data_IF_882774005259
#
_entry.id   IF_882774005259
#
_cell.length_a   1.000
_cell.length_b   1.000
_cell.length_c   1.000
_cell.angle_alpha   90.00
_cell.angle_beta   90.00
_cell.angle_gamma   90.00
#
_symmetry.space_group_name_H-M   'P 1'
#
loop_
_entity.id
_entity.type
_entity.pdbx_description
1 polymer ?
#
# COMPACT_ATOMS: atom_id res chain seq x y z
N UNK A 1 10.36 -12.37 12.23
CA UNK A 1 12.51 -13.10 12.18
C UNK A 1 13.13 -11.52 12.05
N UNK A 2 12.34 -10.30 12.42
CA UNK A 2 12.98 -9.26 12.03
C UNK A 2 14.32 -8.63 13.24
N UNK A 3 14.11 -9.65 14.00
CA UNK A 3 15.34 -9.01 15.18
C UNK A 3 16.72 -9.28 14.77
N UNK A 4 17.53 -8.35 15.04
CA UNK A 4 18.67 -7.47 14.47
C UNK A 4 18.83 -7.30 13.21
N UNK A 5 17.59 -7.07 12.05
CA UNK A 5 17.53 -6.75 11.06
C UNK A 5 17.76 -5.29 10.89
N UNK A 6 18.74 -4.55 10.32
CA UNK A 6 19.09 -3.00 9.68
C UNK A 6 17.70 -2.93 8.40
N UNK A 7 16.86 -1.79 8.60
CA UNK A 7 15.85 -1.25 8.00
C UNK A 7 16.48 0.01 7.19
N UNK A 8 16.81 0.03 6.15
CA UNK A 8 17.10 1.17 5.54
C UNK A 8 15.81 2.13 4.59
N UNK A 9 15.72 3.27 4.38
CA UNK A 9 14.33 4.04 3.92
C UNK A 9 15.46 4.92 2.83
N UNK A 10 15.31 4.72 1.60
CA UNK A 10 15.58 5.95 0.69
C UNK A 10 14.17 6.70 0.02
N UNK A 11 13.87 7.79 0.68
CA UNK A 11 13.13 8.39 0.92
C UNK A 11 11.71 8.65 2.20
N UNK A 12 12.34 9.52 2.49
CA UNK A 12 11.58 9.69 4.12
C UNK A 12 9.99 9.94 3.75
N UNK A 13 9.22 9.71 2.31
CA UNK A 13 8.19 10.60 2.75
C UNK A 13 7.07 9.83 3.31
N UNK A 14 5.70 10.28 2.96
CA UNK A 14 4.30 9.56 3.80
C UNK A 14 4.57 8.30 3.97
N UNK A 15 5.10 7.44 2.64
CA UNK A 15 5.16 5.86 2.35
C UNK A 15 6.05 5.36 3.47
N UNK A 16 7.09 5.86 3.85
CA UNK A 16 8.08 5.53 4.34
C UNK A 16 7.44 5.89 6.04
N UNK A 17 6.91 7.19 6.34
CA UNK A 17 6.68 7.29 7.48
C UNK A 17 5.49 5.98 8.17
N UNK A 18 4.53 6.28 7.47
CA UNK A 18 3.73 4.87 7.33
C UNK A 18 4.25 3.63 8.40
N UNK A 19 5.13 3.10 7.39
CA UNK A 19 5.91 1.80 7.47
C UNK A 19 6.89 1.72 8.79
N UNK A 20 7.46 3.02 8.89
CA UNK A 20 8.17 3.27 10.41
C UNK A 20 7.18 3.17 11.41
N UNK A 21 6.24 3.76 11.61
CA UNK A 21 5.69 4.00 12.30
C UNK A 21 4.62 2.65 12.87
N UNK A 22 4.39 1.88 11.65
CA UNK A 22 4.02 0.56 11.81
C UNK A 22 4.96 -0.68 12.11
N UNK A 23 5.71 -0.45 11.97
CA UNK A 23 7.30 -1.53 12.26
C UNK A 23 7.46 -1.01 13.85
N UNK A 24 7.39 0.36 14.01
CA UNK A 24 7.87 0.33 15.52
C UNK A 24 6.90 0.21 16.71
N UNK A 25 5.35 0.44 15.82
CA UNK A 25 4.20 -0.06 16.95
C UNK A 25 3.96 -1.25 17.41
N UNK A 26 4.30 -2.48 16.33
CA UNK A 26 4.03 -3.49 15.82
C UNK A 26 5.43 -4.52 16.92
N UNK A 27 6.34 -3.46 17.25
CA UNK A 27 7.26 -3.90 18.17
C UNK A 27 8.42 -4.92 16.99
N UNK A 28 8.67 -4.79 15.99
CA UNK A 28 9.29 -5.52 15.09
C UNK A 28 10.92 -5.50 15.08
N UNK A 29 11.23 -4.03 15.10
CA UNK A 29 12.85 -3.94 15.37
C UNK A 29 12.94 -2.39 16.51
N UNK A 30 13.62 -2.30 16.95
CA UNK A 30 14.41 -0.85 17.67
C UNK A 30 14.29 0.02 16.36
N UNK A 31 13.97 1.65 17.29
CA UNK A 31 14.24 2.57 16.30
C UNK A 31 15.94 3.02 15.81
N UNK A 32 16.47 2.41 16.62
CA UNK A 32 18.20 2.49 16.12
C UNK A 32 18.78 1.71 15.54
N UNK A 33 17.52 0.69 14.74
CA UNK A 33 17.92 -0.41 13.78
C UNK A 33 17.08 0.37 12.39
N UNK A 34 16.50 1.30 12.26
CA UNK A 34 15.53 2.19 11.31
C UNK A 34 16.52 3.26 10.92
N UNK A 35 17.00 3.66 9.45
CA UNK A 35 17.46 4.44 8.75
C UNK A 35 17.39 5.20 7.62
N UNK A 36 16.67 6.16 8.13
CA UNK A 36 16.03 6.60 6.67
C UNK A 36 16.78 8.36 5.82
N UNK A 37 17.10 8.14 4.66
CA UNK A 37 17.66 8.97 3.78
C UNK A 37 16.40 9.61 3.09
N UNK A 38 16.75 11.19 2.59
CA UNK A 38 15.77 12.14 2.30
C UNK A 38 16.70 13.14 1.80
N UNK A 39 16.17 14.21 0.97
CA UNK A 39 16.37 15.07 0.42
C UNK A 39 16.22 16.90 1.05
N UNK A 40 15.40 16.33 1.79
CA UNK A 40 14.76 17.68 2.98
C UNK A 40 15.15 17.03 3.77
N UNK A 41 16.47 17.95 4.70
CA UNK A 41 16.72 18.35 6.22
C UNK A 41 15.22 18.40 7.16
N UNK A 42 14.85 18.99 6.61
CA UNK A 42 13.49 19.37 7.40
C UNK A 42 12.66 17.61 7.98
N UNK A 43 12.61 17.33 7.00
CA UNK A 43 11.88 15.98 6.70
C UNK A 43 12.87 15.26 7.48
N UNK A 44 13.77 14.80 8.00
CA UNK A 44 14.77 14.06 8.01
C UNK A 44 14.55 14.45 9.91
N UNK A 45 14.90 15.82 10.00
CA UNK A 45 14.45 16.09 11.68
C UNK A 45 13.40 15.84 11.78
N UNK A 46 12.48 16.11 11.31
CA UNK A 46 10.90 15.63 11.67
C UNK A 46 10.95 14.28 12.29
N UNK A 47 11.21 13.09 11.48
CA UNK A 47 11.59 11.65 11.27
C UNK A 47 12.33 11.29 12.80
N UNK A 48 13.72 11.92 12.62
CA UNK A 48 14.14 11.77 13.99
C UNK A 48 13.77 12.34 15.08
N UNK A 49 13.37 13.35 15.21
CA UNK A 49 12.66 13.92 16.60
C UNK A 49 11.03 13.09 16.59
N UNK A 50 10.46 12.50 16.17
CA UNK A 50 9.94 11.84 16.39
C UNK A 50 9.49 9.71 16.00
N UNK A 51 10.03 10.08 15.77
CA UNK A 51 10.64 8.36 15.65
C UNK A 51 12.31 7.60 16.25
N UNK A 52 12.81 8.65 16.72
CA UNK A 52 14.21 9.00 16.81
C UNK A 52 14.84 7.31 16.29
N UNK A 53 14.84 7.35 14.69
CA UNK A 53 15.61 7.01 13.94
C UNK A 53 16.54 7.83 13.78
N UNK A 54 17.74 6.88 13.11
CA UNK A 54 18.89 7.81 12.44
C UNK A 54 18.52 8.31 11.24
N UNK A 55 19.23 9.60 10.62
CA UNK A 55 18.84 9.83 9.34
C UNK A 55 19.83 10.53 8.88
N UNK A 56 19.67 10.52 8.09
CA UNK A 56 21.33 10.93 6.74
C UNK A 56 21.01 11.35 4.94
N UNK A 57 21.68 12.01 4.23
CA UNK A 57 21.46 12.70 3.21
C UNK A 57 22.08 12.17 2.26
N UNK A 58 23.30 11.06 2.58
CA UNK A 58 24.06 10.06 2.23
C UNK A 58 23.00 8.44 1.69
N UNK A 59 22.44 8.23 0.64
CA UNK A 59 21.65 7.38 0.17
C UNK A 59 22.59 5.97 0.10
N UNK A 60 23.74 6.18 0.04
CA UNK A 60 24.58 5.17 -0.68
C UNK A 60 25.05 4.42 1.02
N UNK A 61 25.46 5.09 2.14
CA UNK A 61 25.14 4.83 3.69
C UNK A 61 24.47 3.83 3.97
N UNK A 62 22.81 4.37 3.66
CA UNK A 62 21.73 3.06 4.02
C UNK A 62 22.09 2.30 3.36
N UNK A 63 22.56 1.99 1.86
CA UNK A 63 22.67 0.87 0.99
C UNK A 63 23.58 -0.04 1.46
N UNK A 64 24.82 0.43 1.67
CA UNK A 64 25.49 -0.41 2.26
C UNK A 64 25.32 -1.33 3.88
N UNK A 65 24.58 -0.10 4.55
CA UNK A 65 24.37 -1.00 6.34
C UNK A 65 22.88 -1.57 5.96
N UNK A 66 22.30 -1.78 5.27
CA UNK A 66 21.20 -2.07 5.36
C UNK A 66 20.88 -3.61 4.86
N UNK A 67 20.43 -4.51 5.77
CA UNK A 67 19.55 -5.67 5.59
C UNK A 67 18.31 -5.73 4.58
N UNK A 68 17.67 -4.76 5.12
CA UNK A 68 16.40 -5.00 4.29
C UNK A 68 16.25 -3.47 3.09
N UNK A 69 16.36 -3.05 2.23
CA UNK A 69 16.72 -1.05 2.09
C UNK A 69 15.11 -0.88 0.94
N UNK A 70 14.43 0.17 1.38
CA UNK A 70 13.18 -0.06 0.90
C UNK A 70 13.35 1.55 0.47
N UNK A 71 12.40 1.48 -1.39
CA UNK A 71 12.75 2.92 -2.07
C UNK A 71 11.43 3.32 -2.13
N UNK A 72 11.35 4.14 -1.13
CA UNK A 72 10.17 4.86 -1.28
C UNK A 72 10.15 6.48 -2.01
N UNK A 73 10.82 6.40 -2.75
CA UNK A 73 10.79 7.56 -3.61
C UNK A 73 10.09 7.91 -4.59
N UNK A 74 9.54 8.49 -5.53
CA UNK A 74 8.85 8.83 -6.55
C UNK A 74 9.28 7.93 -7.26
N UNK A 75 8.34 7.48 -8.68
CA UNK A 75 8.53 7.08 -9.40
C UNK A 75 9.73 7.95 -10.87
N UNK A 76 9.64 9.14 -10.91
CA UNK A 76 10.47 9.69 -11.42
C UNK A 76 12.15 10.10 -10.68
N UNK A 77 12.09 9.91 -9.94
CA UNK A 77 13.44 9.73 -9.42
C UNK A 77 14.08 8.39 -8.91
N UNK A 78 13.36 7.24 -9.42
CA UNK A 78 13.72 5.95 -8.73
C UNK A 78 15.06 5.27 -9.72
N UNK A 79 15.10 6.10 -10.91
CA UNK A 79 16.46 5.26 -11.69
C UNK A 79 17.61 5.92 -11.31
N UNK A 80 17.61 7.16 -11.07
CA UNK A 80 19.14 7.63 -10.56
C UNK A 80 18.83 7.24 -8.97
N UNK A 81 18.01 7.02 -8.42
CA UNK A 81 18.72 6.43 -7.16
C UNK A 81 19.29 4.73 -7.29
N UNK A 82 18.48 4.43 -8.29
CA UNK A 82 19.61 2.75 -8.52
C UNK A 82 20.61 3.05 -9.42
N UNK A 83 21.05 3.79 -9.80
CA UNK A 83 22.02 4.17 -10.42
C UNK A 83 23.46 4.59 -9.20
N UNK A 84 23.06 5.17 -8.05
CA UNK A 84 23.24 5.70 -6.93
C UNK A 84 23.85 4.36 -6.34
N UNK A 85 23.06 4.10 -6.08
CA UNK A 85 23.28 2.39 -4.85
C UNK A 85 23.56 1.22 -5.47
N UNK A 86 23.53 0.84 -6.74
CA UNK A 86 23.76 -0.47 -7.37
C UNK A 86 25.21 -0.84 -7.04
N UNK A 87 26.23 0.31 -7.78
CA UNK A 87 27.71 -0.12 -6.70
C UNK A 87 28.03 -0.95 -5.55
N UNK A 88 27.41 -0.60 -4.38
CA UNK A 88 27.46 -0.63 -2.96
C UNK A 88 26.52 -1.66 -2.11
N UNK A 89 25.63 -1.53 -2.77
CA UNK A 89 24.65 -2.83 -2.20
C UNK A 89 25.28 -4.02 -2.02
N UNK A 90 24.72 -4.59 -1.04
CA UNK A 90 25.12 -5.87 -0.72
C UNK A 90 24.85 -7.14 -1.58
N UNK A 91 24.90 -8.19 -2.11
CA UNK A 91 23.60 -9.41 -2.68
C UNK A 91 23.31 -9.83 -1.81
N UNK A 92 23.25 -9.90 0.11
CA UNK A 92 22.45 -10.15 0.79
C UNK A 92 21.72 -9.10 0.84
N UNK A 93 21.22 -7.88 1.03
CA UNK A 93 20.43 -7.22 1.09
C UNK A 93 19.14 -6.92 0.22
N UNK A 94 17.95 -7.14 0.41
CA UNK A 94 16.57 -7.20 0.46
C UNK A 94 16.31 -5.81 -0.13
N UNK A 95 15.81 -5.67 -1.73
CA UNK A 95 15.88 -4.32 -2.38
C UNK A 95 14.04 -4.50 -2.46
N UNK A 96 13.60 -3.57 -1.64
CA UNK A 96 12.21 -3.43 -1.54
C UNK A 96 11.58 -1.98 -2.47
N UNK A 97 10.50 -2.23 -3.51
CA UNK A 97 10.77 -1.19 -4.24
C UNK A 97 9.28 -0.82 -4.48
N UNK A 98 8.72 0.87 -3.84
CA UNK A 98 7.09 0.92 -3.60
C UNK A 98 6.60 1.78 -4.84
N UNK A 99 7.97 1.91 -5.47
CA UNK A 99 7.71 2.94 -7.11
C UNK A 99 6.59 2.09 -7.88
N UNK A 100 5.56 2.91 -8.21
CA UNK A 100 4.32 2.51 -9.18
C UNK A 100 5.26 2.77 -10.72
N UNK A 101 4.98 1.67 -11.62
CA UNK A 101 4.92 1.80 -12.98
C UNK A 101 6.82 0.75 -12.78
N UNK A 102 7.31 0.82 -12.09
CA UNK A 102 8.98 0.04 -12.44
C UNK A 102 8.96 -0.83 -12.16
N UNK A 103 9.73 -1.58 -12.80
CA UNK A 103 9.56 -3.39 -12.82
C UNK A 103 10.76 -4.02 -12.37
N UNK A 104 11.05 -5.48 -12.01
CA UNK A 104 11.58 -6.13 -11.10
C UNK A 104 12.76 -6.06 -12.40
N UNK A 105 12.30 -5.99 -13.12
CA UNK A 105 14.00 -6.74 -14.31
C UNK A 105 14.83 -5.18 -14.70
N UNK A 106 13.71 -3.51 -14.15
CA UNK A 106 14.78 -2.49 -14.57
C UNK A 106 15.61 -2.30 -13.35
N UNK A 107 15.20 -2.94 -11.91
CA UNK A 107 16.19 -3.16 -10.63
C UNK A 107 17.30 -4.35 -11.17
N UNK A 108 17.27 -5.73 -11.66
CA UNK A 108 17.92 -6.62 -11.87
C UNK A 108 18.98 -6.55 -12.72
N UNK A 109 18.97 -5.43 -13.78
CA UNK A 109 19.37 -4.88 -15.11
C UNK A 109 21.16 -4.44 -14.32
N UNK A 110 20.69 -3.48 -13.46
CA UNK A 110 21.78 -3.00 -12.99
C UNK A 110 22.33 -3.49 -11.39
N UNK A 111 21.24 -4.61 -10.72
CA UNK A 111 21.89 -5.02 -9.59
C UNK A 111 21.91 -6.68 -9.38
N UNK A 112 22.69 -7.33 -10.49
CA UNK A 112 22.38 -8.74 -10.88
C UNK A 112 22.80 -9.26 -9.41
N UNK A 113 22.00 -10.69 -8.93
CA UNK A 113 21.89 -11.35 -7.92
C UNK A 113 21.62 -10.85 -6.49
N UNK A 114 20.85 -9.41 -6.70
CA UNK A 114 20.07 -8.79 -5.57
C UNK A 114 18.88 -9.83 -5.17
N UNK A 115 18.67 -9.61 -4.05
CA UNK A 115 16.61 -10.22 -4.27
C UNK A 115 16.32 -8.72 -4.44
N UNK A 116 15.18 -8.42 -5.34
CA UNK A 116 14.53 -7.60 -5.47
C UNK A 116 13.07 -7.99 -5.43
N UNK A 117 12.12 -7.19 -4.56
CA UNK A 117 10.38 -6.97 -3.82
C UNK A 117 10.19 -6.11 -4.74
N UNK A 118 9.23 -6.13 -5.32
CA UNK A 118 8.19 -5.05 -5.99
C UNK A 118 7.20 -4.88 -5.05
N UNK A 119 6.57 -3.92 -4.02
CA UNK A 119 5.03 -3.82 -3.70
C UNK A 119 4.32 -2.54 -3.85
N UNK A 120 3.27 -2.93 -3.94
CA UNK A 120 2.02 -2.14 -4.40
C UNK A 120 1.43 -1.78 -3.36
N UNK A 121 1.60 -1.02 -2.36
CA UNK A 121 0.69 -0.55 -0.59
C UNK A 121 -0.09 0.36 -1.20
N UNK A 122 -0.96 0.85 -0.41
CA UNK A 122 -2.26 1.51 -0.88
C UNK A 122 -1.99 2.72 0.43
N UNK A 123 -2.82 4.01 0.05
CA UNK A 123 -2.86 5.06 1.23
C UNK A 123 -3.17 4.59 2.47
N UNK A 124 -3.99 3.88 2.92
CA UNK A 124 -5.02 3.27 4.24
C UNK A 124 -3.12 2.56 5.22
N UNK A 125 -2.16 2.48 4.51
CA UNK A 125 -1.35 1.88 5.22
C UNK A 125 -0.75 3.41 6.36
N UNK A 126 -1.55 4.48 6.26
CA UNK A 126 -0.82 5.25 7.35
C UNK A 126 -2.10 5.00 8.56
N UNK A 127 -3.21 4.41 8.46
CA UNK A 127 -4.15 4.14 9.65
C UNK A 127 -4.30 2.59 9.91
N UNK A 128 -2.97 1.83 9.12
CA UNK A 128 -3.09 0.30 9.40
C UNK A 128 -3.92 -0.67 8.88
N UNK A 129 -4.77 0.18 8.45
CA UNK A 129 -6.02 -0.81 7.46
C UNK A 129 -5.16 -0.73 5.77
N UNK A 130 -3.86 -1.13 5.32
CA UNK A 130 -3.09 -1.43 4.36
C UNK A 130 -4.01 -2.42 3.23
N UNK A 131 -3.80 -2.54 1.90
CA UNK A 131 -3.72 -3.57 1.27
C UNK A 131 -2.41 -3.43 0.72
N UNK A 132 -1.36 -4.18 0.61
CA UNK A 132 -0.03 -4.26 -0.10
C UNK A 132 -0.13 -5.84 -0.77
N UNK A 133 0.38 -5.65 -2.33
CA UNK A 133 0.40 -6.42 -3.13
C UNK A 133 2.12 -6.61 -3.41
N UNK A 134 2.59 -7.70 -3.22
CA UNK A 134 4.15 -8.47 -3.39
C UNK A 134 4.61 -8.84 -4.80
N UNK A 135 5.50 -8.59 -5.49
CA UNK A 135 5.78 -9.47 -6.41
C UNK A 135 7.11 -9.97 -5.71
N UNK A 136 7.70 -10.94 -6.06
CA UNK A 136 9.14 -11.57 -5.94
C UNK A 136 9.85 -11.36 -7.41
N UNK A 137 10.97 -11.15 -7.37
CA UNK A 137 11.66 -11.04 -8.31
C UNK A 137 13.03 -12.65 -8.15
N UNK A 138 13.82 -13.03 -9.72
CA UNK A 138 14.06 -14.09 -9.22
C UNK A 138 15.17 -14.46 -8.56
N UNK A 139 15.72 -13.91 -7.25
CA UNK A 139 16.42 -13.80 -5.99
C UNK A 139 15.86 -13.53 -5.06
N UNK A 140 14.53 -13.25 -4.48
CA UNK A 140 13.93 -13.27 -3.52
C UNK A 140 13.16 -14.49 -3.41
N UNK A 141 13.45 -15.17 -2.79
CA UNK A 141 12.73 -16.92 -1.91
C UNK A 141 12.07 -16.03 -1.39
N UNK A 142 11.19 -17.31 -1.23
CA UNK A 142 10.08 -17.47 0.46
C UNK A 142 10.38 -16.35 1.68
N UNK A 143 11.66 -17.23 1.75
CA UNK A 143 12.20 -16.79 3.23
C UNK A 143 13.15 -15.98 3.13
N UNK A 144 13.25 -14.93 2.26
CA UNK A 144 14.21 -14.17 2.06
C UNK A 144 13.14 -12.93 1.98
N UNK A 145 11.34 -12.83 1.31
CA UNK A 145 10.17 -12.35 1.37
C UNK A 145 9.46 -12.08 2.64
N UNK A 146 9.50 -13.35 3.64
CA UNK A 146 8.65 -13.40 4.62
C UNK A 146 9.11 -12.07 5.98
N UNK A 147 10.50 -11.37 5.76
CA UNK A 147 10.00 -10.37 6.92
C UNK A 147 9.56 -8.83 5.95
N UNK A 148 9.48 -8.84 4.70
CA UNK A 148 9.06 -7.47 4.11
C UNK A 148 7.52 -7.77 4.00
N UNK A 149 6.88 -9.63 4.25
CA UNK A 149 5.48 -9.32 4.40
C UNK A 149 5.57 -9.10 5.81
N UNK A 150 6.01 -9.58 7.17
CA UNK A 150 5.76 -9.09 8.36
C UNK A 150 6.00 -7.10 8.19
N UNK A 151 6.85 -6.40 7.42
CA UNK A 151 6.54 -4.75 7.87
C UNK A 151 5.52 -4.65 6.91
N UNK A 152 4.98 -4.76 6.07
CA UNK A 152 3.84 -4.30 5.41
C UNK A 152 2.29 -4.96 6.09
N UNK A 153 2.97 -6.18 6.71
CA UNK A 153 1.60 -6.68 7.78
C UNK A 153 1.27 -5.89 8.92
N UNK A 154 2.57 -5.00 9.38
CA UNK A 154 2.46 -4.19 10.56
C UNK A 154 1.21 -3.07 10.06
N UNK A 155 0.89 -2.42 9.29
CA UNK A 155 0.27 -1.66 8.65
C UNK A 155 -1.13 -2.65 7.71
N UNK A 156 -1.11 -3.28 7.57
CA UNK A 156 -2.81 -3.78 6.95
C UNK A 156 -2.36 -5.06 6.44
N UNK A 157 -3.08 -5.86 5.36
CA UNK A 157 -3.13 -7.02 5.15
C UNK A 157 -2.07 -7.35 3.62
N UNK A 158 -1.31 -8.20 3.27
CA UNK A 158 -0.43 -8.23 2.52
C UNK A 158 -0.91 -9.71 1.92
N UNK A 159 -0.57 -9.62 0.06
CA UNK A 159 -0.96 -10.77 -0.47
C UNK A 159 0.76 -10.53 -1.84
N UNK A 160 0.86 -12.18 -1.84
CA UNK A 160 1.98 -12.14 -3.11
C UNK A 160 1.00 -12.07 -4.48
N UNK A 161 1.57 -11.63 -5.81
CA UNK A 161 0.97 -11.91 -6.68
C UNK A 161 2.28 -11.83 -8.00
N UNK A 162 1.83 -12.29 -8.65
CA UNK A 162 2.48 -12.63 -9.89
C UNK A 162 2.83 -10.68 -10.74
N UNK A 163 3.95 -10.58 -11.14
CA UNK A 163 4.39 -9.04 -11.10
C UNK A 163 3.74 -8.78 -12.48
N UNK A 164 2.89 -9.21 -13.35
CA UNK A 164 2.70 -9.45 -14.19
C UNK A 164 1.02 -8.60 -14.11
N UNK A 165 0.21 -8.90 -13.16
CA UNK A 165 -1.28 -8.42 -12.33
C UNK A 165 -0.69 -7.30 -11.35
N UNK A 166 0.41 -6.61 -11.52
CA UNK A 166 1.26 -5.34 -10.59
C UNK A 166 -0.11 -4.19 -10.90
N UNK A 167 -0.19 -4.10 -12.60
CA UNK A 167 -0.97 -2.85 -12.93
C UNK A 167 -2.59 -3.17 -12.29
N UNK A 168 -2.94 -4.57 -12.18
CA UNK A 168 -4.36 -4.63 -11.41
C UNK A 168 -5.04 -4.41 -10.38
N UNK A 169 -3.34 -4.42 -9.88
CA UNK A 169 -3.18 -3.94 -8.49
C UNK A 169 -3.42 -2.79 -8.32
N UNK A 170 -3.40 -2.15 -8.82
CA UNK A 170 -2.46 -0.65 -9.22
C UNK A 170 -4.20 -0.09 -9.19
N UNK A 171 -4.81 -0.47 -10.41
CA UNK A 171 -5.80 -0.29 -10.55
C UNK A 171 -7.34 -0.67 -9.45
N UNK A 172 -6.90 -1.65 -9.02
CA UNK A 172 -7.82 -2.49 -7.80
C UNK A 172 -7.66 -1.65 -6.50
N UNK A 173 -6.66 -2.57 -5.93
CA UNK A 173 -6.41 -1.75 -4.53
C UNK A 173 -5.71 -0.62 -4.02
N UNK A 174 -4.73 -0.41 -5.43
CA UNK A 174 -3.98 1.04 -5.26
C UNK A 174 -4.85 2.09 -5.38
N UNK A 175 -5.82 2.34 -6.40
CA UNK A 175 -7.05 2.48 -6.94
C UNK A 175 -7.96 2.92 -5.84
N UNK A 176 -8.25 1.88 -5.56
CA UNK A 176 -9.27 1.57 -4.10
C UNK A 176 -10.05 2.94 -3.89
N UNK A 177 -9.17 3.35 -2.43
CA UNK A 177 -9.61 4.17 -1.92
C UNK A 177 -9.80 5.52 -2.51
N UNK A 178 -9.84 6.13 -3.82
CA UNK A 178 -10.27 6.88 -3.93
C UNK A 178 -12.16 7.03 -4.29
N UNK A 179 -12.23 5.12 -4.92
CA UNK A 179 -13.65 4.81 -5.37
C UNK A 179 -14.52 4.92 -4.00
N UNK A 180 -13.53 4.46 -2.48
CA UNK A 180 -14.45 4.10 -1.52
C UNK A 180 -14.78 5.68 -0.98
N UNK A 181 -14.14 6.60 -1.07
CA UNK A 181 -14.14 8.09 -0.69
C UNK A 181 -15.15 8.96 -1.79
N UNK A 182 -15.68 8.34 -2.72
CA UNK A 182 -16.86 8.54 -3.63
C UNK A 182 -17.72 7.83 -3.26
N UNK A 183 -18.14 6.72 -2.72
CA UNK A 183 -18.63 6.09 -2.07
C UNK A 183 -19.53 6.47 -0.77
N UNK A 184 -18.75 6.88 0.19
CA UNK A 184 -18.56 7.61 1.09
C UNK A 184 -19.11 8.83 1.41
N UNK A 185 -18.59 9.84 0.49
CA UNK A 185 -19.63 11.13 0.49
C UNK A 185 -21.01 10.76 -0.13
N UNK A 186 -20.94 9.89 -1.39
CA UNK A 186 -22.34 9.94 -2.14
C UNK A 186 -23.18 9.44 -0.66
N UNK A 187 -23.16 8.56 -0.10
CA UNK A 187 -23.47 8.09 0.84
C UNK A 187 -23.93 9.19 2.14
N UNK A 188 -23.03 9.80 2.11
CA UNK A 188 -23.29 11.37 3.41
C UNK A 188 -24.08 12.22 2.88
N UNK A 189 -24.05 12.41 1.45
CA UNK A 189 -25.33 13.20 0.69
C UNK A 189 -26.64 12.86 1.20
N UNK A 190 -26.71 11.49 0.40
CA UNK A 190 -28.04 10.99 0.73
C UNK A 190 -28.49 10.54 2.22
N UNK A 191 -27.78 10.77 3.28
CA UNK A 191 -27.71 10.77 4.47
C UNK A 191 -28.39 12.09 4.81
N UNK A 192 -27.90 13.18 4.20
CA UNK A 192 -28.02 14.53 4.35
C UNK A 192 -29.54 14.94 3.47
N UNK A 193 -29.94 14.49 2.90
CA UNK A 193 -30.85 14.29 1.20
C UNK A 193 -32.18 13.74 2.58
N UNK A 194 -31.93 12.82 3.11
CA UNK A 194 -32.54 12.09 3.94
C UNK A 194 -32.96 12.44 5.56
N UNK A 195 -32.28 13.69 6.12
CA UNK A 195 -32.91 14.82 6.90
C UNK A 195 -31.17 14.35 8.15
N UNK A 196 -30.25 13.87 7.92
CA UNK A 196 -29.21 13.32 8.50
C UNK A 196 -28.59 14.94 9.07
N UNK A 197 -27.51 15.34 9.75
CA UNK A 197 -26.62 16.60 10.56
C UNK A 197 -25.30 15.60 9.04
N UNK A 198 -24.40 16.58 8.71
CA UNK A 198 -23.52 16.24 7.62
C UNK A 198 -22.40 15.65 8.47
N UNK A 199 -22.47 15.49 10.03
CA UNK A 199 -21.18 15.26 10.93
C UNK A 199 -22.27 13.64 11.02
N UNK A 200 -23.27 13.76 11.44
CA UNK A 200 -23.44 12.19 11.70
C UNK A 200 -23.76 11.65 10.61
N UNK A 201 -23.88 12.09 8.95
CA UNK A 201 -24.24 11.16 7.82
C UNK A 201 -22.93 10.79 7.11
N UNK A 202 -21.54 11.64 7.64
CA UNK A 202 -20.32 11.10 7.37
C UNK A 202 -19.83 9.91 8.46
N UNK A 203 -20.10 9.84 9.39
CA UNK A 203 -20.03 8.99 10.31
C UNK A 203 -20.51 7.63 10.11
N UNK A 204 -22.04 7.93 9.81
CA UNK A 204 -22.85 6.37 9.46
C UNK A 204 -22.14 6.24 8.18
N UNK A 205 -22.04 6.77 7.08
CA UNK A 205 -21.34 6.07 5.47
C UNK A 205 -19.95 5.45 6.08
N UNK A 206 -19.14 6.08 6.56
CA UNK A 206 -18.03 5.56 6.87
C UNK A 206 -17.80 4.15 8.09
N UNK A 207 -18.79 4.14 8.77
CA UNK A 207 -18.55 3.22 9.77
C UNK A 207 -19.54 1.91 8.76
N UNK A 208 -20.31 2.07 8.21
CA UNK A 208 -20.98 1.37 7.55
C UNK A 208 -20.51 0.64 6.46
N UNK A 209 -19.44 1.69 5.51
CA UNK A 209 -18.80 0.67 4.41
C UNK A 209 -17.46 0.05 5.38
N UNK A 210 -16.83 0.70 6.45
CA UNK A 210 -15.86 0.03 7.16
C UNK A 210 -16.75 -1.55 7.32
N UNK A 211 -17.59 -1.65 8.54
CA UNK A 211 -18.34 -2.64 9.38
C UNK A 211 -18.50 -3.76 7.99
N UNK A 212 -18.82 -3.43 6.52
CA UNK A 212 -19.43 -4.18 5.71
C UNK A 212 -18.01 -4.81 5.00
N UNK A 213 -17.43 -4.19 4.95
CA UNK A 213 -15.78 -4.59 3.95
C UNK A 213 -15.26 -5.65 5.41
N UNK A 214 -15.19 -5.32 6.54
CA UNK A 214 -14.78 -5.91 7.71
C UNK A 214 -15.25 -7.47 7.86
N UNK A 215 -17.11 -7.60 7.86
CA UNK A 215 -17.59 -8.54 7.50
C UNK A 215 -17.11 -9.63 6.41
N UNK A 216 -16.72 -9.59 5.68
CA UNK A 216 -16.20 -9.97 4.45
C UNK A 216 -15.05 -10.34 4.50
N UNK A 217 -14.03 -9.88 5.10
CA UNK A 217 -12.72 -9.80 5.39
C UNK A 217 -12.27 -11.04 6.96
N UNK A 218 -13.75 -10.81 7.77
CA UNK A 218 -13.57 -12.01 9.02
C UNK A 218 -14.25 -13.22 8.89
N UNK A 219 -15.19 -13.02 8.14
CA UNK A 219 -16.35 -14.13 7.84
C UNK A 219 -15.39 -15.03 6.84
N UNK A 220 -14.74 -14.33 5.69
CA UNK A 220 -14.61 -15.29 4.31
C UNK A 220 -16.02 -15.49 3.39
N UNK A 221 -16.94 -14.81 3.67
CA UNK A 221 -18.37 -15.29 3.17
C UNK A 221 -17.98 -14.33 2.08
N UNK A 222 -18.55 -14.90 0.48
CA UNK A 222 -18.93 -14.75 -0.11
C UNK A 222 -19.76 -13.25 -0.24
N UNK A 223 -19.34 -12.10 -0.98
CA UNK A 223 -20.27 -10.77 -0.70
C UNK A 223 -21.55 -10.49 -1.23
N UNK A 224 -21.68 -11.63 -2.04
CA UNK A 224 -23.30 -11.82 -2.62
C UNK A 224 -24.33 -12.56 -1.29
N UNK A 225 -23.51 -13.55 -0.54
CA UNK A 225 -24.20 -13.92 0.60
C UNK A 225 -24.92 -12.87 1.32
N UNK A 226 -23.39 -12.60 1.81
CA UNK A 226 -23.70 -11.44 3.36
C UNK A 226 -24.77 -10.37 2.86
N UNK A 227 -24.50 -9.67 1.62
CA UNK A 227 -25.56 -9.05 1.19
C UNK A 227 -27.12 -9.43 1.15
N UNK A 228 -27.32 -10.76 0.62
CA UNK A 228 -28.61 -12.12 0.57
C UNK A 228 -29.14 -11.86 1.91
N UNK A 229 -28.25 -12.10 3.17
CA UNK A 229 -27.98 -11.60 4.52
C UNK A 229 -29.16 -10.92 5.03
N UNK A 230 -28.89 -9.85 4.62
CA UNK A 230 -28.96 -8.24 5.09
C UNK A 230 -30.49 -7.43 4.35
N UNK A 231 -30.86 -8.53 2.86
CA UNK A 231 -32.01 -8.34 1.93
C UNK A 231 -33.39 -8.41 2.64
N UNK A 232 -34.14 -8.56 3.51
CA UNK A 232 -35.37 -9.27 3.73
C UNK A 232 -36.20 -8.75 2.66
N UNK A 233 -37.08 -9.61 2.36
CA UNK A 233 -38.12 -9.76 1.70
C UNK A 233 -39.01 -8.36 1.71
N UNK A 234 -39.41 -7.47 0.59
CA UNK A 234 -39.68 -6.10 0.76
C UNK A 234 -38.79 -5.16 1.33
N UNK A 235 -37.87 -5.54 1.88
CA UNK A 235 -37.44 -4.62 3.18
C UNK A 235 -36.94 -3.29 2.10
N UNK A 236 -36.68 -2.38 3.43
CA UNK A 236 -35.61 -0.81 2.50
C UNK A 236 -34.26 -1.51 1.83
N UNK A 237 -33.28 -2.39 2.52
CA UNK A 237 -32.64 -2.84 1.54
C UNK A 237 -32.19 -3.32 0.32
N UNK A 238 -33.50 -4.20 0.27
CA UNK A 238 -33.35 -4.89 -1.32
C UNK A 238 -34.05 -3.88 -2.53
N UNK A 239 -34.60 -2.79 -1.70
CA UNK A 239 -35.60 -2.28 -2.58
C UNK A 239 -34.22 -0.79 -3.06
N UNK A 240 -33.48 -0.84 -1.69
CA UNK A 240 -32.08 0.14 -2.68
C UNK A 240 -31.20 -0.72 -3.20
N UNK A 241 -30.87 -1.86 -2.76
CA UNK A 241 -30.26 -2.58 -3.78
C UNK A 241 -31.25 -2.68 -5.48
N UNK A 242 -32.15 -2.33 -5.23
CA UNK A 242 -32.73 -2.43 -6.87
C UNK A 242 -32.46 -1.34 -7.26
N UNK A 243 -32.20 0.11 -6.94
CA UNK A 243 -31.79 1.46 -7.29
C UNK A 243 -30.82 1.01 -7.71
N UNK A 244 -29.75 0.31 -7.00
CA UNK A 244 -27.92 0.38 -7.34
C UNK A 244 -28.30 -0.10 -8.80
N UNK A 245 -28.55 -1.45 -8.33
CA UNK A 245 -28.37 -2.18 -9.93
C UNK A 245 -29.08 -1.76 -11.30
N UNK A 246 -29.99 -0.90 -11.06
CA UNK A 246 -30.74 0.00 -12.12
C UNK A 246 -30.12 1.15 -13.01
N UNK A 247 -29.25 2.00 -11.77
CA UNK A 247 -28.00 2.76 -12.34
C UNK A 247 -26.98 2.09 -12.70
N UNK A 248 -26.58 0.89 -12.86
CA UNK A 248 -25.78 -0.13 -12.77
C UNK A 248 -24.19 0.55 -12.07
N UNK A 249 -23.82 0.33 -11.03
CA UNK A 249 -23.27 0.81 -10.25
C UNK A 249 -21.89 -0.27 -10.07
N UNK A 250 -22.45 -1.59 -10.29
CA UNK A 250 -21.65 -2.82 -10.45
C UNK A 250 -20.76 -2.74 -11.85
N UNK A 251 -21.28 -1.97 -13.11
CA UNK A 251 -20.66 -2.04 -14.33
C UNK A 251 -19.93 -0.51 -14.01
N UNK A 252 -19.99 0.50 -13.31
CA UNK A 252 -19.13 1.98 -13.24
C UNK A 252 -17.75 0.91 -12.42
N UNK A 253 -18.22 0.32 -11.52
CA UNK A 253 -16.90 -0.20 -10.16
C UNK A 253 -16.22 -1.16 -11.32
N UNK A 254 -16.75 -1.71 -12.18
CA UNK A 254 -15.62 -2.80 -13.37
C UNK A 254 -14.93 -1.41 -13.83
N UNK A 255 -15.66 -0.67 -14.59
CA UNK A 255 -14.97 -0.09 -16.03
C UNK A 255 -13.84 0.95 -15.09
N UNK A 256 -14.40 1.30 -13.44
CA UNK A 256 -13.24 2.30 -13.33
C UNK A 256 -11.93 1.45 -12.86
N UNK A 257 -12.37 0.37 -12.44
CA UNK A 257 -10.85 -0.27 -12.21
C UNK A 257 -10.29 -0.92 -13.63
N UNK A 258 -10.75 -1.30 -14.53
CA UNK A 258 -10.48 -1.47 -15.92
C UNK A 258 -9.47 -0.46 -16.62
N UNK A 259 -10.30 0.58 -16.70
CA UNK A 259 -9.20 2.06 -16.66
C UNK A 259 -8.14 2.42 -16.20
N UNK A 260 -8.52 2.52 -14.75
CA UNK A 260 -7.40 2.30 -14.15
C UNK A 260 -6.06 1.67 -14.01
N UNK A 261 -6.38 0.74 -14.41
CA UNK A 261 -5.38 -0.80 -14.97
C UNK A 261 -4.84 -0.12 -16.18
N UNK A 262 -5.16 -0.09 -17.34
CA UNK A 262 -4.96 0.38 -18.12
C UNK A 262 -3.69 1.52 -18.34
N UNK A 263 -4.37 2.55 -17.44
CA UNK A 263 -3.84 3.94 -17.50
C UNK A 263 -2.17 3.42 -16.59
N UNK A 264 -2.24 2.87 -15.70
CA UNK A 264 -1.06 2.16 -14.52
C UNK A 264 -0.25 1.76 -15.88
N UNK A 265 -0.38 0.69 -17.11
CA UNK A 265 0.26 0.30 -18.02
C UNK A 265 1.03 1.39 -19.21
N UNK A 266 -0.15 2.34 -19.59
CA UNK A 266 0.65 3.90 -20.20
C UNK A 266 1.89 3.95 -19.12
N UNK A 267 1.71 4.42 -17.92
CA UNK A 267 2.36 5.27 -17.07
C UNK A 267 3.92 4.06 -17.24
N UNK A 268 3.79 2.64 -16.99
CA UNK A 268 4.91 2.08 -16.92
C UNK A 268 5.37 2.06 -18.15
N UNK A 269 5.15 2.45 -19.59
CA UNK A 269 6.07 2.29 -20.69
C UNK A 269 7.03 3.32 -21.09
N UNK A 270 6.75 4.70 -20.10
CA UNK A 270 7.17 6.25 -19.81
C UNK A 270 8.88 5.54 -19.54
#
# INVERSE_FOLDING_TARGET
MLTNKQIGFIGGGAMAEALIRGILHAGLVMPSQIAVNDVSTERLGYLRGTFTVSTTLDSQEIARQSDILFLTVKPQVINGVIDTIAPVVAKTTVVVSVAAGVTIAAFQGKMPGVPIIRVMPNTPVAVGEGMSAMALGKYATTAVSEPVAEVFASVGKVVTVNEDTMDAVTGLSGSGPAYAFVLIDALTDAGVRVGFSRQTAVLLAAQTLMGAAKMVLETGEHPAKLRDMVTSPGGTAITGVHVLEQNGVRAALIDAVVAATNRSREMGRR
#
